data_IF_461018109577
#
_entry.id   IF_461018109577
#
_cell.length_a   1.000
_cell.length_b   1.000
_cell.length_c   1.000
_cell.angle_alpha   90.00
_cell.angle_beta   90.00
_cell.angle_gamma   90.00
#
_symmetry.space_group_name_H-M   'P 1'
#
loop_
_entity.id
_entity.type
_entity.pdbx_description
1 polymer ?
#
# COMPACT_ATOMS: atom_id res chain seq x y z
N UNK A 1 4.42 20.42 15.42
CA UNK A 1 4.74 21.07 16.94
C UNK A 1 5.58 19.95 17.13
N UNK A 2 6.91 19.69 17.29
CA UNK A 2 7.63 18.77 17.62
C UNK A 2 8.27 19.30 18.94
N UNK A 3 7.86 19.21 19.58
CA UNK A 3 8.05 19.42 21.17
C UNK A 3 9.89 19.48 21.41
N UNK A 4 10.54 20.79 21.59
CA UNK A 4 11.84 20.16 22.11
C UNK A 4 12.64 19.54 23.12
N UNK A 5 12.12 18.86 23.89
CA UNK A 5 11.63 17.83 24.53
C UNK A 5 12.75 16.61 24.32
N UNK A 6 13.25 16.72 23.21
CA UNK A 6 13.83 15.24 22.89
C UNK A 6 15.02 15.35 22.65
N UNK A 7 15.71 16.49 22.94
CA UNK A 7 17.12 16.84 22.33
C UNK A 7 18.58 16.75 24.24
N UNK A 8 17.57 16.41 24.90
CA UNK A 8 18.06 16.23 26.17
C UNK A 8 18.64 14.48 26.65
N UNK A 9 18.12 14.17 25.86
CA UNK A 9 18.37 12.21 26.10
C UNK A 9 19.56 11.52 25.51
N UNK A 10 20.75 12.68 24.66
CA UNK A 10 21.88 12.24 24.16
C UNK A 10 23.05 12.46 24.97
N UNK A 11 23.43 12.88 26.08
CA UNK A 11 24.10 13.17 26.95
C UNK A 11 24.54 12.11 27.74
N UNK A 12 24.54 11.11 28.14
CA UNK A 12 25.23 10.07 28.90
C UNK A 12 25.93 9.17 28.06
N UNK A 13 25.94 8.85 27.14
CA UNK A 13 26.92 7.90 26.13
C UNK A 13 28.99 8.35 26.21
N UNK A 14 29.06 9.82 26.39
CA UNK A 14 30.26 10.17 26.01
C UNK A 14 30.98 9.76 27.38
N UNK A 15 30.37 9.71 28.56
CA UNK A 15 30.97 9.72 30.19
C UNK A 15 31.33 7.94 30.67
N UNK A 16 30.30 7.11 29.59
CA UNK A 16 30.33 5.48 29.80
C UNK A 16 31.62 4.85 29.08
N UNK A 17 32.00 5.77 27.84
CA UNK A 17 33.29 4.96 27.39
C UNK A 17 34.86 4.99 28.32
N UNK A 18 35.27 5.75 29.62
CA UNK A 18 36.56 6.26 29.94
C UNK A 18 36.83 5.20 30.78
N UNK A 19 35.86 4.21 31.08
CA UNK A 19 36.15 3.86 32.47
C UNK A 19 35.99 2.30 32.57
N UNK A 20 35.60 1.29 31.47
CA UNK A 20 35.56 -0.29 31.49
C UNK A 20 36.78 -1.36 31.12
N UNK A 21 36.98 -2.10 31.76
CA UNK A 21 37.51 -3.28 31.19
C UNK A 21 37.66 -4.66 29.86
N UNK A 22 38.14 -4.59 29.58
CA UNK A 22 38.90 -4.68 28.19
C UNK A 22 38.21 -6.22 27.27
N UNK A 23 36.85 -6.16 27.68
CA UNK A 23 36.83 -7.22 27.14
C UNK A 23 34.61 -7.19 27.22
N UNK A 24 34.06 -6.50 27.77
CA UNK A 24 32.69 -6.33 27.91
C UNK A 24 31.83 -5.40 27.66
N UNK A 25 32.51 -4.18 26.74
CA UNK A 25 32.59 -2.84 26.31
C UNK A 25 31.79 -2.98 25.26
N UNK A 26 31.62 -3.62 24.31
CA UNK A 26 31.15 -3.60 22.70
C UNK A 26 29.42 -4.16 22.65
N UNK A 27 29.28 -5.37 24.05
CA UNK A 27 27.84 -6.06 24.00
C UNK A 27 27.31 -5.25 25.25
N UNK A 28 27.65 -4.59 25.91
CA UNK A 28 27.03 -3.69 26.96
C UNK A 28 26.90 -2.23 26.08
N UNK A 29 27.11 -2.02 25.07
CA UNK A 29 26.84 -0.59 24.23
C UNK A 29 26.29 -0.96 23.52
N UNK A 30 25.91 -2.15 23.00
CA UNK A 30 25.16 -2.72 21.98
C UNK A 30 23.47 -2.62 22.95
N UNK A 31 24.15 -3.44 24.02
CA UNK A 31 22.39 -3.38 24.68
C UNK A 31 22.06 -2.17 25.01
N UNK A 32 22.63 -1.44 25.68
CA UNK A 32 22.05 -0.12 25.72
C UNK A 32 21.69 0.72 24.18
N UNK A 33 22.46 0.43 23.64
CA UNK A 33 21.19 1.57 22.13
C UNK A 33 20.60 0.67 21.84
N UNK A 34 20.14 -0.60 21.64
CA UNK A 34 19.08 -1.16 21.37
C UNK A 34 17.69 -0.79 22.55
N UNK A 35 18.23 -1.18 23.63
CA UNK A 35 17.37 -0.39 24.64
C UNK A 35 16.90 1.03 24.93
N UNK A 36 17.47 1.53 24.11
CA UNK A 36 17.43 3.38 24.08
C UNK A 36 16.44 3.82 22.63
N UNK A 37 16.77 2.83 21.64
CA UNK A 37 16.20 2.98 20.49
C UNK A 37 15.17 2.50 19.81
N UNK A 38 15.45 1.20 20.42
CA UNK A 38 14.00 -0.20 20.55
C UNK A 38 12.73 0.70 20.63
N UNK A 39 12.67 1.04 22.35
CA UNK A 39 11.33 1.87 22.27
C UNK A 39 10.54 2.94 21.98
N UNK A 40 12.04 3.56 21.64
CA UNK A 40 11.69 5.35 21.18
C UNK A 40 11.07 4.90 19.56
N UNK A 41 11.82 4.19 18.60
CA UNK A 41 11.29 3.63 17.10
C UNK A 41 9.58 2.66 17.77
N UNK A 42 9.38 2.19 19.18
CA UNK A 42 8.34 1.12 19.02
C UNK A 42 6.97 1.80 19.37
N UNK A 43 7.35 3.46 20.04
CA UNK A 43 6.40 4.45 20.65
C UNK A 43 6.54 4.92 19.43
N UNK A 44 6.81 5.63 18.48
CA UNK A 44 6.79 6.29 17.86
C UNK A 44 5.61 5.16 16.51
N UNK A 45 6.20 4.41 16.28
CA UNK A 45 5.10 3.38 15.71
C UNK A 45 3.54 3.26 16.07
N UNK A 46 3.96 2.51 17.57
CA UNK A 46 2.38 2.57 18.41
C UNK A 46 1.32 3.79 17.94
N UNK A 47 2.39 5.10 18.36
CA UNK A 47 1.66 6.66 18.38
C UNK A 47 1.22 6.91 16.94
N UNK A 48 1.55 6.22 15.79
CA UNK A 48 1.32 6.42 14.22
C UNK A 48 -0.15 5.66 14.31
N UNK A 49 0.06 4.71 15.16
CA UNK A 49 -1.25 4.17 14.33
C UNK A 49 -2.40 4.16 14.83
N UNK A 50 -2.41 4.51 16.31
CA UNK A 50 -3.21 4.83 17.05
C UNK A 50 -4.18 6.49 16.82
N UNK A 51 -2.86 7.47 16.05
CA UNK A 51 -3.59 8.67 15.39
C UNK A 51 -4.32 8.46 14.16
N UNK A 52 -4.15 6.88 13.25
CA UNK A 52 -4.66 6.61 12.14
C UNK A 52 -5.90 6.57 12.47
N UNK A 53 -6.37 5.08 13.78
CA UNK A 53 -7.55 5.18 14.40
C UNK A 53 -8.16 6.22 14.49
N UNK A 54 -7.81 7.00 15.20
CA UNK A 54 -8.39 8.32 16.01
C UNK A 54 -9.51 9.18 15.05
N UNK A 55 -8.32 9.02 13.56
CA UNK A 55 -8.85 9.93 12.40
C UNK A 55 -10.18 10.00 11.71
N UNK A 56 -9.61 8.34 11.51
CA UNK A 56 -10.90 7.05 10.89
C UNK A 56 -12.53 7.49 11.39
N UNK A 57 -11.94 7.51 13.01
CA UNK A 57 -13.46 7.19 13.90
C UNK A 57 -14.37 8.79 13.45
N UNK A 58 -13.15 9.66 13.66
CA UNK A 58 -14.13 11.03 13.37
C UNK A 58 -14.67 11.34 12.34
N UNK A 59 -14.11 10.84 11.09
CA UNK A 59 -14.28 10.83 9.44
C UNK A 59 -15.82 9.75 9.33
N UNK A 60 -15.71 9.35 10.38
CA UNK A 60 -17.34 8.30 10.11
C UNK A 60 -18.33 8.71 10.85
N UNK A 61 -18.00 9.41 11.88
CA UNK A 61 -18.98 10.18 12.88
C UNK A 61 -19.75 11.87 12.12
N UNK A 62 -18.43 12.15 11.56
CA UNK A 62 -19.02 13.37 10.15
C UNK A 62 -20.20 12.67 9.10
N UNK A 63 -19.61 11.20 8.58
CA UNK A 63 -20.92 10.99 7.70
C UNK A 63 -21.74 10.79 8.30
N UNK A 64 -22.13 9.96 9.07
CA UNK A 64 -23.19 9.35 9.68
C UNK A 64 -24.03 10.26 10.31
N UNK A 65 -23.64 11.80 11.10
CA UNK A 65 -24.64 13.08 11.31
C UNK A 65 -24.80 13.74 9.83
N UNK A 66 -23.93 13.69 8.76
CA UNK A 66 -24.40 14.28 7.41
C UNK A 66 -25.88 13.25 7.07
N UNK A 67 -25.74 11.86 7.00
CA UNK A 67 -26.44 10.50 6.24
C UNK A 67 -27.84 10.99 7.18
N UNK A 68 -28.11 11.17 8.59
CA UNK A 68 -29.24 11.21 9.64
C UNK A 68 -29.51 12.70 9.26
N UNK A 69 -29.28 13.29 8.89
CA UNK A 69 -29.96 14.96 8.52
C UNK A 69 -30.31 14.98 6.88
N UNK A 70 -30.25 13.70 6.58
CA UNK A 70 -31.34 13.38 5.23
C UNK A 70 -32.47 13.21 5.99
N UNK A 71 -33.76 13.74 6.23
CA UNK A 71 -34.98 13.83 6.27
C UNK A 71 -36.58 13.24 5.18
N UNK A 72 -35.84 13.24 4.01
CA UNK A 72 -36.63 13.32 2.70
C UNK A 72 -35.79 12.40 1.05
N UNK A 73 -36.37 11.01 0.58
CA UNK A 73 -35.83 10.93 -0.62
C UNK A 73 -35.89 11.28 -1.78
N UNK A 74 -36.57 13.10 -1.85
CA UNK A 74 -37.06 13.20 -3.03
C UNK A 74 -35.75 14.89 -2.95
N UNK A 75 -35.08 15.13 -2.42
CA UNK A 75 -33.80 16.29 -2.59
C UNK A 75 -32.58 16.25 -3.11
N UNK A 76 -33.15 15.77 -4.30
CA UNK A 76 -31.47 15.57 -5.38
C UNK A 76 -30.61 16.48 -4.86
N UNK A 77 -30.82 17.50 -4.48
CA UNK A 77 -29.57 18.82 -3.64
C UNK A 77 -29.27 18.22 -2.53
N UNK A 78 -29.66 17.40 -2.10
CA UNK A 78 -29.51 17.02 -0.57
C UNK A 78 -28.51 15.52 -0.83
N UNK A 79 -28.95 14.98 -1.79
CA UNK A 79 -27.83 13.58 -2.04
C UNK A 79 -27.03 13.91 -3.16
N UNK A 80 -26.93 15.15 -3.67
CA UNK A 80 -25.32 15.65 -4.26
C UNK A 80 -24.67 16.23 -3.23
N UNK A 81 -25.35 16.42 -2.42
CA UNK A 81 -24.40 17.02 -1.15
C UNK A 81 -23.90 15.82 -0.91
N UNK A 82 -24.69 15.06 -0.46
CA UNK A 82 -24.04 13.89 0.42
C UNK A 82 -23.07 12.97 -0.13
N UNK A 83 -22.93 12.70 -1.72
CA UNK A 83 -22.01 12.18 -2.79
C UNK A 83 -20.94 13.28 -2.60
N UNK A 84 -20.87 14.71 -2.74
CA UNK A 84 -19.31 15.45 -2.85
C UNK A 84 -19.42 15.06 -1.13
N UNK A 85 -19.66 15.21 0.00
CA UNK A 85 -19.38 15.23 1.00
C UNK A 85 -18.33 13.49 1.33
N UNK A 86 -18.99 12.45 0.62
CA UNK A 86 -18.46 11.47 0.22
C UNK A 86 -17.51 11.35 -0.16
N UNK A 87 -17.48 11.97 -1.31
CA UNK A 87 -15.91 11.94 -2.40
C UNK A 87 -15.27 12.81 -1.72
N UNK A 88 -15.32 14.03 -0.62
CA UNK A 88 -14.12 14.52 0.28
C UNK A 88 -13.75 14.09 1.26
N UNK A 89 -14.82 12.98 2.10
CA UNK A 89 -14.23 12.29 2.98
C UNK A 89 -12.97 11.17 2.41
N UNK A 90 -13.08 10.81 1.67
CA UNK A 90 -12.71 10.08 1.16
C UNK A 90 -11.23 10.77 0.25
N UNK A 91 -11.22 11.57 -0.34
CA UNK A 91 -9.85 12.18 -0.70
C UNK A 91 -8.92 13.01 0.29
N UNK A 92 -9.86 12.82 1.24
CA UNK A 92 -9.04 13.16 2.86
C UNK A 92 -8.62 11.91 3.77
N UNK A 93 -9.25 10.93 3.73
CA UNK A 93 -8.60 10.12 4.34
C UNK A 93 -7.72 8.85 2.92
N UNK A 94 -7.61 9.16 1.67
CA UNK A 94 -6.85 8.52 0.84
C UNK A 94 -5.23 9.40 1.09
N UNK A 95 -5.70 10.80 1.16
CA UNK A 95 -4.24 11.79 1.45
C UNK A 95 -3.73 11.48 2.74
N UNK A 96 -4.57 11.10 3.63
CA UNK A 96 -3.71 11.01 5.07
C UNK A 96 -3.09 9.61 5.29
N UNK A 97 -3.79 8.62 4.90
CA UNK A 97 -3.20 7.04 4.27
C UNK A 97 -2.00 7.17 3.59
N UNK A 98 -1.90 7.74 2.54
CA UNK A 98 -0.76 7.98 2.13
C UNK A 98 0.58 8.75 2.74
N UNK A 99 0.49 9.34 3.67
CA UNK A 99 0.94 10.62 4.12
C UNK A 99 1.93 9.40 5.37
N UNK A 100 0.80 8.68 6.13
CA UNK A 100 1.14 8.13 7.51
C UNK A 100 2.32 6.47 6.73
N UNK A 101 1.63 5.68 5.48
CA UNK A 101 2.54 4.77 5.29
C UNK A 101 3.65 5.27 4.51
N UNK A 102 4.11 6.07 4.18
CA UNK A 102 5.15 6.82 3.71
C UNK A 102 6.22 7.34 5.00
N UNK A 103 5.61 7.75 5.54
CA UNK A 103 6.73 8.37 7.15
C UNK A 103 6.99 6.44 8.17
N UNK A 104 5.81 5.68 7.62
CA UNK A 104 6.22 4.01 8.64
C UNK A 104 7.31 3.64 7.75
N UNK A 105 6.81 3.63 6.24
CA UNK A 105 8.03 3.19 5.66
C UNK A 105 9.23 3.36 5.59
N UNK A 106 9.57 4.88 5.79
CA UNK A 106 10.97 5.29 5.84
C UNK A 106 11.24 4.99 7.35
N UNK A 107 10.32 5.40 8.49
CA UNK A 107 10.83 4.36 9.51
C UNK A 107 11.09 3.18 9.99
N UNK A 108 10.83 2.29 9.11
CA UNK A 108 11.23 1.09 8.96
C UNK A 108 11.96 0.51 8.34
N UNK A 109 12.82 1.46 7.24
CA UNK A 109 13.81 1.23 6.57
C UNK A 109 15.04 1.60 6.93
N UNK A 110 14.67 3.20 7.84
CA UNK A 110 15.90 3.44 8.90
C UNK A 110 16.45 2.74 10.18
N UNK A 111 14.74 2.05 11.21
CA UNK A 111 15.46 1.02 11.61
C UNK A 111 16.19 -0.36 11.32
N UNK A 112 16.03 -0.91 10.05
CA UNK A 112 16.12 -1.90 9.19
C UNK A 112 17.95 -1.42 9.13
N UNK A 113 18.23 -0.35 8.36
CA UNK A 113 19.53 0.12 7.96
C UNK A 113 20.38 -0.11 9.37
N UNK A 114 19.73 0.78 10.23
CA UNK A 114 20.32 0.62 11.84
C UNK A 114 20.67 -0.83 12.59
N UNK A 115 19.90 -1.30 12.32
CA UNK A 115 20.59 -3.20 12.60
C UNK A 115 20.86 -3.87 11.65
N UNK A 116 21.12 -3.32 10.54
CA UNK A 116 22.28 -4.24 9.76
C UNK A 116 23.75 -3.13 9.88
N UNK A 117 23.99 -1.84 10.39
CA UNK A 117 25.06 -0.85 10.23
C UNK A 117 25.54 -1.54 12.19
N UNK A 118 24.48 -1.47 13.04
CA UNK A 118 25.11 -2.05 14.10
C UNK A 118 25.63 -3.66 14.10
N UNK A 119 25.50 -4.40 13.29
CA UNK A 119 25.79 -6.12 13.26
C UNK A 119 26.54 -6.03 12.90
N UNK A 120 27.18 -4.94 11.81
CA UNK A 120 28.54 -4.70 10.73
C UNK A 120 29.37 -4.34 11.90
N UNK A 121 29.28 -3.02 12.82
CA UNK A 121 29.74 -2.68 13.73
C UNK A 121 30.35 -3.52 14.37
N UNK A 122 30.03 -4.38 14.96
CA UNK A 122 30.26 -5.95 16.13
C UNK A 122 30.78 -6.54 15.67
N UNK A 123 30.50 -7.08 14.18
CA UNK A 123 31.28 -7.87 13.23
C UNK A 123 32.54 -7.69 13.23
N UNK A 124 32.83 -6.47 12.74
CA UNK A 124 34.24 -5.75 12.49
C UNK A 124 35.18 -5.81 13.93
N UNK A 125 34.36 -5.31 15.19
CA UNK A 125 34.85 -4.81 16.29
C UNK A 125 35.29 -6.04 17.58
N UNK A 126 34.47 -7.17 17.58
CA UNK A 126 34.45 -8.27 18.41
C UNK A 126 36.32 -9.06 17.93
N UNK A 127 36.57 -9.24 19.41
CA UNK A 127 37.84 -10.05 19.05
C UNK A 127 37.52 -11.55 18.82
N UNK A 128 36.26 -11.71 19.56
CA UNK A 128 35.69 -13.48 19.31
C UNK A 128 35.45 -14.28 17.92
N UNK A 129 35.82 -15.14 17.18
CA UNK A 129 35.85 -15.47 15.88
C UNK A 129 34.18 -15.90 15.69
N UNK A 130 33.90 -16.75 16.98
CA UNK A 130 32.26 -17.26 16.77
C UNK A 130 31.60 -15.87 16.77
N UNK A 131 31.98 -14.78 17.98
CA UNK A 131 30.88 -13.68 17.34
C UNK A 131 30.55 -12.91 16.52
N UNK A 132 31.91 -13.23 15.80
CA UNK A 132 31.93 -12.67 14.38
C UNK A 132 30.78 -13.16 13.48
N UNK A 133 31.19 -14.81 13.00
CA UNK A 133 30.05 -15.59 12.23
C UNK A 133 28.41 -15.56 12.87
N UNK A 134 28.28 -15.66 13.75
CA UNK A 134 27.15 -15.80 14.33
C UNK A 134 26.46 -14.07 13.88
N UNK A 135 26.82 -12.89 14.29
CA UNK A 135 26.68 -11.55 13.90
C UNK A 135 26.47 -11.42 12.17
N UNK A 136 27.43 -12.02 11.62
CA UNK A 136 27.41 -12.25 10.26
C UNK A 136 26.04 -12.64 9.35
N UNK A 137 26.17 -14.31 9.91
CA UNK A 137 25.09 -15.40 9.54
C UNK A 137 23.57 -13.89 10.18
N UNK A 138 23.04 -13.54 11.24
CA UNK A 138 21.89 -13.03 11.04
C UNK A 138 22.29 -11.68 10.85
N UNK A 139 23.34 -10.71 10.56
CA UNK A 139 23.14 -9.95 9.76
C UNK A 139 22.53 -10.41 8.00
N UNK A 140 23.32 -11.22 7.67
CA UNK A 140 22.88 -11.76 6.44
C UNK A 140 21.42 -12.49 6.14
N UNK A 141 21.02 -13.22 7.13
CA UNK A 141 19.85 -12.97 7.15
C UNK A 141 18.99 -11.97 7.38
N UNK A 142 18.59 -11.67 8.21
CA UNK A 142 17.94 -10.05 8.42
C UNK A 142 17.79 -9.36 7.31
N UNK A 143 19.06 -9.21 6.38
CA UNK A 143 18.77 -8.61 5.13
C UNK A 143 18.67 -8.99 4.04
N UNK A 144 18.79 -10.24 3.91
CA UNK A 144 18.20 -11.25 3.32
C UNK A 144 16.51 -11.33 3.01
N UNK A 145 16.01 -11.51 4.38
CA UNK A 145 13.93 -11.35 4.38
C UNK A 145 14.25 -9.91 4.30
N UNK A 146 14.64 -8.94 5.10
CA UNK A 146 13.88 -7.17 4.75
C UNK A 146 14.41 -7.46 2.95
N UNK A 147 15.19 -7.70 2.45
CA UNK A 147 15.17 -7.18 0.75
C UNK A 147 14.13 -7.94 0.05
N UNK A 148 13.63 -9.33 0.71
CA UNK A 148 12.59 -9.86 0.33
C UNK A 148 11.30 -9.51 0.80
N UNK A 149 10.96 -8.97 1.50
CA UNK A 149 9.82 -8.20 2.00
C UNK A 149 9.57 -6.92 1.60
N UNK A 150 10.54 -6.27 0.90
CA UNK A 150 10.73 -4.60 0.08
C UNK A 150 10.56 -5.24 -0.65
N UNK A 151 10.90 -6.21 -1.55
CA UNK A 151 10.83 -6.54 -3.14
C UNK A 151 9.51 -6.53 -3.58
N UNK A 152 8.28 -7.22 -2.61
CA UNK A 152 6.85 -8.15 -2.70
C UNK A 152 6.43 -6.82 -2.39
N UNK A 153 6.49 -6.51 -1.34
CA UNK A 153 5.90 -4.84 -1.16
C UNK A 153 5.90 -3.96 -2.22
N UNK A 154 6.87 -3.41 -3.06
CA UNK A 154 6.80 -2.84 -4.10
C UNK A 154 6.09 -3.51 -5.30
N UNK A 155 6.24 -4.66 -5.43
CA UNK A 155 5.77 -5.00 -6.34
C UNK A 155 4.08 -5.18 -6.33
N UNK A 156 3.44 -5.32 -5.26
CA UNK A 156 2.22 -4.99 -4.48
C UNK A 156 1.57 -3.64 -4.72
N UNK A 157 2.52 -2.86 -4.12
CA UNK A 157 2.32 -1.88 -3.74
C UNK A 157 2.05 -1.29 -5.40
N UNK A 158 2.85 -1.19 -6.40
CA UNK A 158 2.81 -0.85 -7.80
C UNK A 158 1.74 -1.47 -8.77
N UNK A 159 1.86 -2.66 -8.43
CA UNK A 159 0.22 -3.35 -8.79
C UNK A 159 -0.89 -2.56 -8.51
N UNK A 160 -1.26 -1.93 -7.07
CA UNK A 160 -2.09 -1.27 -6.96
C UNK A 160 -2.29 0.18 -7.32
N UNK A 161 -1.20 0.59 -7.39
CA UNK A 161 -1.33 1.79 -8.13
C UNK A 161 -1.76 2.16 -9.45
N UNK A 162 -1.47 1.01 -10.15
CA UNK A 162 -1.99 0.84 -11.85
C UNK A 162 -3.11 0.47 -12.07
N UNK A 163 -3.75 -0.42 -10.91
CA UNK A 163 -5.30 -0.63 -10.86
C UNK A 163 -6.06 0.31 -10.40
N UNK A 164 -5.41 1.64 -9.37
CA UNK A 164 -6.30 2.56 -9.18
C UNK A 164 -5.96 3.53 -10.56
N UNK A 165 -4.99 3.95 -10.97
CA UNK A 165 -5.00 4.59 -12.78
C UNK A 165 -6.28 3.99 -13.75
N UNK A 166 -5.68 2.94 -13.87
CA UNK A 166 -6.86 2.20 -14.81
C UNK A 166 -8.66 2.35 -14.11
N UNK A 167 -8.23 2.86 -12.96
CA UNK A 167 -9.86 2.85 -12.66
C UNK A 167 -10.25 4.26 -12.77
N UNK A 168 -9.43 5.29 -12.98
CA UNK A 168 -9.06 6.54 -12.72
C UNK A 168 -9.27 7.54 -14.22
N UNK A 169 -8.91 6.48 -15.60
CA UNK A 169 -9.13 6.34 -17.02
C UNK A 169 -10.36 6.02 -17.32
N UNK A 170 -11.43 5.65 -16.95
CA UNK A 170 -12.50 5.06 -17.26
C UNK A 170 -13.41 6.21 -17.08
N UNK A 171 -13.76 7.12 -16.09
CA UNK A 171 -14.54 7.96 -15.98
C UNK A 171 -14.06 9.55 -16.92
N UNK A 172 -13.07 9.47 -16.70
CA UNK A 172 -12.31 10.28 -18.25
C UNK A 172 -12.59 10.29 -19.24
N UNK A 173 -12.57 9.55 -20.09
CA UNK A 173 -13.20 8.90 -21.60
C UNK A 173 -14.88 9.38 -21.57
N UNK A 174 -15.75 8.43 -20.38
CA UNK A 174 -16.77 9.02 -20.46
C UNK A 174 -17.06 10.34 -20.33
N UNK A 175 -16.31 11.43 -19.63
CA UNK A 175 -16.27 12.33 -19.83
C UNK A 175 -16.05 13.27 -21.03
N UNK A 176 -14.89 12.68 -21.97
CA UNK A 176 -14.41 13.37 -22.98
C UNK A 176 -15.99 12.81 -24.26
N UNK A 177 -16.48 11.56 -24.15
CA UNK A 177 -17.08 11.00 -25.08
C UNK A 177 -18.95 12.14 -24.47
N UNK A 178 -19.44 12.40 -23.33
CA UNK A 178 -20.17 13.16 -23.12
C UNK A 178 -20.10 14.75 -23.58
N UNK A 179 -18.77 15.53 -23.75
CA UNK A 179 -18.28 16.85 -24.22
C UNK A 179 -18.32 16.46 -25.96
N UNK A 180 -17.84 15.65 -26.41
CA UNK A 180 -18.07 15.10 -27.51
C UNK A 180 -19.52 15.24 -27.77
N UNK A 181 -20.39 15.55 -27.60
CA UNK A 181 -21.50 15.13 -27.78
C UNK A 181 -22.20 15.96 -28.01
N UNK A 182 -22.12 16.97 -26.83
CA UNK A 182 -22.89 18.41 -26.93
C UNK A 182 -22.10 19.33 -27.50
N UNK A 183 -20.88 19.08 -28.20
CA UNK A 183 -19.72 20.13 -29.05
C UNK A 183 -20.80 19.49 -30.41
N UNK A 184 -21.06 18.51 -30.61
CA UNK A 184 -21.54 18.06 -31.86
C UNK A 184 -23.27 18.60 -32.10
N UNK A 185 -23.79 18.33 -30.96
CA UNK A 185 -25.59 19.29 -30.81
C UNK A 185 -25.36 20.81 -31.36
N UNK A 186 -24.52 21.37 -30.85
CA UNK A 186 -24.23 22.82 -31.11
C UNK A 186 -23.39 23.08 -33.58
N UNK A 187 -23.39 21.67 -33.84
CA UNK A 187 -22.71 22.08 -34.86
C UNK A 187 -24.72 21.78 -35.79
N UNK A 188 -24.77 22.43 -36.98
CA UNK A 188 -25.35 22.52 -38.12
C UNK A 188 -26.10 21.04 -37.94
N UNK A 189 -27.05 20.91 -38.31
CA UNK A 189 -27.90 19.32 -38.64
C UNK A 189 -27.39 18.16 -39.64
N UNK A 190 -27.43 19.43 -40.87
CA UNK A 190 -26.65 18.76 -41.86
C UNK A 190 -24.93 17.82 -41.86
N UNK A 191 -24.19 18.32 -40.50
CA UNK A 191 -23.24 17.77 -40.63
C UNK A 191 -23.07 16.91 -38.64
N UNK A 192 -23.90 17.26 -38.40
CA UNK A 192 -23.83 15.92 -36.97
C UNK A 192 -23.94 14.76 -36.97
N UNK A 193 -24.43 14.01 -38.05
CA UNK A 193 -24.17 12.46 -38.53
C UNK A 193 -23.23 12.30 -38.44
N UNK A 194 -22.30 12.28 -39.57
CA UNK A 194 -20.95 12.26 -39.67
C UNK A 194 -19.70 12.51 -38.39
N UNK A 195 -20.18 13.35 -37.93
CA UNK A 195 -19.71 13.17 -36.64
C UNK A 195 -20.24 12.29 -35.25
N UNK A 196 -21.15 12.02 -35.17
CA UNK A 196 -21.79 11.12 -34.37
C UNK A 196 -20.98 9.77 -34.37
N UNK A 197 -21.35 9.25 -35.89
CA UNK A 197 -20.25 8.04 -36.61
C UNK A 197 -19.06 7.97 -35.60
N UNK A 198 -18.23 9.21 -36.13
CA UNK A 198 -16.56 9.47 -35.37
C UNK A 198 -16.38 9.00 -33.84
N UNK A 199 -17.51 9.25 -33.34
CA UNK A 199 -17.29 9.70 -31.74
C UNK A 199 -17.81 8.41 -31.35
N UNK A 200 -18.69 7.70 -31.92
CA UNK A 200 -19.39 5.97 -31.52
C UNK A 200 -18.27 4.89 -32.06
N UNK A 201 -17.51 5.44 -33.26
CA UNK A 201 -16.27 4.29 -33.73
C UNK A 201 -15.37 5.00 -32.69
N UNK A 202 -14.82 5.98 -32.19
CA UNK A 202 -13.63 6.13 -31.38
C UNK A 202 -14.03 5.24 -29.91
N UNK A 203 -15.78 5.66 -29.25
CA UNK A 203 -16.13 5.08 -28.45
C UNK A 203 -15.77 3.49 -28.44
N UNK A 204 -16.15 2.79 -29.64
CA UNK A 204 -16.08 1.76 -29.56
C UNK A 204 -14.69 0.90 -29.64
N UNK A 205 -14.07 1.87 -30.41
CA UNK A 205 -12.31 1.31 -30.50
C UNK A 205 -11.59 1.60 -29.48
N UNK A 206 -12.01 2.31 -27.99
CA UNK A 206 -11.29 2.49 -26.96
C UNK A 206 -12.57 0.99 -26.03
N UNK A 207 -13.17 0.66 -26.41
CA UNK A 207 -13.96 -0.44 -25.60
C UNK A 207 -13.58 -1.79 -26.45
N UNK A 208 -13.31 -1.90 -27.26
CA UNK A 208 -12.39 -2.74 -28.05
C UNK A 208 -10.83 -3.25 -27.28
N UNK A 209 -9.99 -2.33 -26.47
CA UNK A 209 -8.99 -2.03 -25.97
C UNK A 209 -9.15 -2.70 -24.64
N UNK A 210 -10.55 -2.92 -23.89
CA UNK A 210 -10.67 -3.78 -22.42
C UNK A 210 -10.25 -5.46 -22.96
N UNK A 211 -9.33 -5.69 -22.42
CA UNK A 211 -9.05 -7.17 -22.63
C UNK A 211 -9.86 -8.13 -22.11
N UNK A 212 -10.55 -8.00 -21.69
CA UNK A 212 -12.14 -8.40 -20.72
C UNK A 212 -13.31 -8.39 -22.27
N UNK A 213 -13.23 -7.18 -22.67
CA UNK A 213 -14.33 -7.35 -23.60
C UNK A 213 -13.76 -7.90 -25.38
N UNK A 214 -12.71 -7.74 -25.58
CA UNK A 214 -11.73 -8.11 -26.64
C UNK A 214 -12.49 -9.74 -26.35
N UNK A 215 -12.37 -10.93 -25.03
CA UNK A 215 -12.64 -12.04 -24.76
C UNK A 215 -13.78 -12.36 -25.09
N UNK A 216 -15.17 -11.20 -24.51
CA UNK A 216 -16.01 -11.23 -24.68
C UNK A 216 -16.83 -11.51 -25.62
N UNK A 217 -16.17 -10.48 -26.80
CA UNK A 217 -16.38 -9.90 -28.47
C UNK A 217 -15.68 -11.19 -29.28
N UNK A 218 -14.53 -11.89 -28.96
CA UNK A 218 -13.35 -13.01 -29.76
C UNK A 218 -14.24 -14.17 -29.59
N UNK A 219 -15.42 -14.54 -28.64
CA UNK A 219 -15.58 -16.16 -28.40
C UNK A 219 -17.23 -16.23 -28.65
N UNK A 220 -17.56 -15.93 -29.66
CA UNK A 220 -19.61 -16.27 -29.79
C UNK A 220 -19.16 -18.13 -29.11
N UNK A 221 -19.50 -18.83 -28.40
CA UNK A 221 -19.90 -19.82 -27.90
C UNK A 221 -18.78 -21.03 -27.76
N UNK A 222 -18.53 -21.79 -26.97
CA UNK A 222 -18.04 -22.81 -26.83
C UNK A 222 -17.00 -23.51 -25.77
N UNK A 223 -17.37 -23.55 -24.28
CA UNK A 223 -16.98 -23.84 -23.04
C UNK A 223 -17.62 -24.02 -21.50
N UNK A 224 -19.07 -24.48 -21.79
CA UNK A 224 -19.46 -25.62 -20.83
C UNK A 224 -20.17 -26.65 -21.58
N UNK A 225 -19.12 -27.62 -22.07
CA UNK A 225 -19.32 -28.94 -22.01
C UNK A 225 -18.49 -29.55 -21.10
N UNK A 226 -18.26 -28.97 -19.73
CA UNK A 226 -17.28 -29.86 -19.10
C UNK A 226 -17.74 -31.66 -18.75
N UNK A 227 -17.02 -32.26 -19.48
CA UNK A 227 -17.47 -33.40 -19.85
C UNK A 227 -16.68 -34.50 -18.50
N UNK A 228 -17.66 -34.60 -17.70
CA UNK A 228 -17.06 -35.72 -16.66
C UNK A 228 -16.62 -36.78 -16.96
N UNK A 229 -15.34 -36.50 -16.86
CA UNK A 229 -14.08 -37.46 -17.08
C UNK A 229 -14.21 -38.64 -16.50
N UNK A 230 -14.53 -40.07 -16.23
CA UNK A 230 -14.30 -40.79 -15.21
C UNK A 230 -13.27 -40.96 -14.72
N UNK A 231 -12.57 -40.87 -13.07
CA UNK A 231 -11.16 -40.95 -12.74
C UNK A 231 -11.37 -42.48 -12.54
N UNK A 232 -10.52 -43.13 -13.97
CA UNK A 232 -9.54 -44.53 -13.63
C UNK A 232 -8.75 -44.72 -12.97
N UNK A 233 -8.21 -44.07 -12.24
CA UNK A 233 -6.72 -44.37 -11.27
C UNK A 233 -6.91 -44.63 -9.70
N UNK A 234 -8.15 -46.05 -9.56
CA UNK A 234 -8.54 -46.31 -8.26
C UNK A 234 -7.82 -48.23 -8.39
N UNK A 235 -6.77 -48.39 -9.36
CA UNK A 235 -5.82 -49.75 -8.65
C UNK A 235 -5.14 -49.52 -7.91
N UNK A 236 -5.50 -49.81 -6.15
CA UNK A 236 -3.99 -49.94 -5.71
C UNK A 236 -4.42 -51.31 -5.41
N UNK A 237 -2.94 -52.28 -5.40
CA UNK A 237 -3.18 -53.78 -5.42
C UNK A 237 -2.86 -54.02 -4.01
N UNK A 238 -4.11 -54.88 -3.50
CA UNK A 238 -3.99 -55.85 -2.47
C UNK A 238 -2.91 -57.10 -2.56
N UNK A 239 -2.35 -57.35 -1.63
CA UNK A 239 -1.37 -58.46 -1.12
C UNK A 239 -0.38 -58.58 -1.88
N UNK A 240 0.70 -59.36 -1.60
CA UNK A 240 1.12 -61.23 -0.87
C UNK A 240 2.47 -60.70 -0.13
N UNK A 241 1.81 -61.68 1.16
CA UNK A 241 3.33 -62.02 1.51
C UNK A 241 4.77 -61.52 2.44
#
# INVERSE_FOLDING_TARGET
MITLASLTAFLPIATFMSNSPDGLTPLLIFGAVVAVIGPVIFWVVIAALEDSASKSAGAREALNQAVENVSSPNDLLKLMEVNRRQMEAYDIQARSQGRTSHWSSLLAMTAGLGIVAVGMWIAVTADETATKYAAAIIAAVGTGTGGYIAKTFIQVNTTAQQHVRFYFEQPLVQSYLLTAERVIERLPESERGPQYALVVAAALGQAGLVPELRNAVGHPSLSHEQSTQPDASRESPAGEL
#
